data_IF_962415099982
#
_entry.id   IF_962415099982
#
_cell.length_a   1.000
_cell.length_b   1.000
_cell.length_c   1.000
_cell.angle_alpha   90.00
_cell.angle_beta   90.00
_cell.angle_gamma   90.00
#
_symmetry.space_group_name_H-M   'P 1'
#
loop_
_entity.id
_entity.type
_entity.pdbx_description
1 polymer ?
#
# COMPACT_ATOMS: atom_id res chain seq x y z
N UNK A 1 -3.00 6.42 12.37
CA UNK A 1 -2.62 7.76 11.08
C UNK A 1 -2.71 7.33 9.68
N UNK A 2 -3.21 8.09 9.10
CA UNK A 2 -3.71 7.89 7.59
C UNK A 2 -2.85 9.09 6.55
N UNK A 3 -2.21 8.22 5.31
CA UNK A 3 -1.24 8.91 4.71
C UNK A 3 -1.14 8.71 3.44
N UNK A 4 -1.83 10.03 2.19
CA UNK A 4 -2.23 9.47 1.23
C UNK A 4 -1.27 10.11 0.22
N UNK A 5 -0.77 9.49 -0.88
CA UNK A 5 0.20 9.77 -2.29
C UNK A 5 1.48 9.77 -1.50
N UNK A 6 1.72 8.61 -0.79
CA UNK A 6 2.67 8.60 0.15
C UNK A 6 4.33 8.79 -0.37
N UNK A 7 4.59 8.11 -1.35
CA UNK A 7 5.91 8.21 -2.46
C UNK A 7 5.89 9.52 -3.49
N UNK A 8 4.78 10.18 -3.90
CA UNK A 8 4.59 11.20 -5.00
C UNK A 8 5.95 11.24 -6.33
N UNK A 9 6.39 12.53 -6.29
CA UNK A 9 7.85 12.47 -7.30
C UNK A 9 9.14 11.81 -6.61
N UNK A 10 9.12 11.47 -5.82
CA UNK A 10 10.40 11.09 -5.17
C UNK A 10 10.98 9.77 -6.14
N UNK A 11 12.62 10.13 -6.05
CA UNK A 11 13.37 9.52 -6.84
C UNK A 11 13.35 7.96 -5.48
N UNK A 12 14.03 6.54 -6.30
CA UNK A 12 13.94 5.55 -5.56
C UNK A 12 14.43 5.71 -4.37
N UNK A 13 15.81 6.26 -4.09
CA UNK A 13 16.83 6.30 -2.99
C UNK A 13 15.64 7.16 -1.71
N UNK A 14 15.01 7.84 -1.92
CA UNK A 14 13.63 8.37 -1.00
C UNK A 14 13.02 7.52 -0.91
N UNK A 15 12.46 6.62 -1.81
CA UNK A 15 11.62 5.93 -1.62
C UNK A 15 11.51 4.76 -0.62
N UNK A 16 13.17 4.19 -0.90
CA UNK A 16 13.59 3.22 0.06
C UNK A 16 13.58 3.64 1.58
N UNK A 17 13.75 4.78 1.64
CA UNK A 17 14.11 5.06 3.23
C UNK A 17 12.91 5.18 3.75
N UNK A 18 11.58 5.65 2.69
CA UNK A 18 10.22 5.67 3.40
C UNK A 18 9.79 4.53 3.88
N UNK A 19 10.17 3.32 2.96
CA UNK A 19 9.43 2.37 3.02
C UNK A 19 10.08 1.72 3.88
N UNK A 20 11.60 1.78 4.64
CA UNK A 20 11.99 0.48 4.72
C UNK A 20 12.36 1.51 6.45
N UNK A 21 12.10 2.58 6.89
CA UNK A 21 12.33 3.96 8.39
C UNK A 21 11.43 4.57 8.54
N UNK A 22 10.45 5.15 7.68
CA UNK A 22 9.18 6.01 8.14
C UNK A 22 8.36 4.71 8.06
N UNK A 23 7.48 4.19 6.68
CA UNK A 23 6.02 4.07 7.11
C UNK A 23 6.02 2.96 8.33
N UNK A 24 6.91 1.53 8.78
CA UNK A 24 6.56 0.84 9.66
C UNK A 24 6.55 1.29 10.69
N UNK A 25 6.97 2.62 11.15
CA UNK A 25 7.27 2.94 12.81
C UNK A 25 6.83 4.35 12.88
N UNK A 26 5.78 5.33 11.80
CA UNK A 26 5.46 6.34 11.86
C UNK A 26 4.30 6.36 12.92
N UNK A 27 3.35 5.34 13.48
CA UNK A 27 2.65 5.54 14.38
C UNK A 27 1.79 3.58 14.73
N UNK A 28 1.46 3.60 15.74
CA UNK A 28 1.03 2.08 16.19
C UNK A 28 0.27 0.90 15.05
N UNK A 29 -0.34 2.61 14.29
CA UNK A 29 -1.57 1.99 13.38
C UNK A 29 -1.42 2.90 11.74
N UNK A 30 -1.33 2.14 10.86
CA UNK A 30 -0.92 3.12 9.24
C UNK A 30 -1.88 2.96 8.56
N UNK A 31 -2.35 3.57 7.92
CA UNK A 31 -3.46 3.38 6.86
C UNK A 31 -2.55 4.08 5.55
N UNK A 32 -2.37 3.66 4.32
CA UNK A 32 -1.39 4.17 3.18
C UNK A 32 -2.26 3.63 1.80
N UNK A 33 -2.80 4.81 1.75
CA UNK A 33 -3.30 5.45 0.52
C UNK A 33 -2.51 5.38 -0.93
N UNK A 34 -2.32 4.46 -1.83
CA UNK A 34 -1.03 4.89 -2.82
C UNK A 34 -1.68 4.36 -4.14
N UNK A 35 -1.16 4.58 -5.22
CA UNK A 35 -1.15 3.95 -6.66
C UNK A 35 -0.18 2.66 -6.59
N UNK A 36 -0.31 2.02 -7.82
CA UNK A 36 0.49 0.78 -8.20
C UNK A 36 1.98 1.81 -8.82
N UNK A 37 2.14 2.86 -9.05
CA UNK A 37 3.30 3.84 -9.36
C UNK A 37 4.04 4.53 -8.58
N UNK A 38 3.39 4.27 -7.39
CA UNK A 38 4.04 4.78 -6.04
C UNK A 38 4.66 3.91 -5.37
N UNK A 39 3.61 2.40 -4.89
CA UNK A 39 4.02 1.25 -4.34
C UNK A 39 3.65 0.08 -5.12
N UNK A 40 5.24 -0.03 -5.60
CA UNK A 40 5.16 -0.88 -7.16
C UNK A 40 5.00 -2.67 -5.94
N UNK A 41 5.36 -3.41 -7.16
CA UNK A 41 5.51 -5.07 -6.33
C UNK A 41 6.50 -4.87 -5.82
N UNK A 42 7.56 -4.87 -5.94
CA UNK A 42 9.05 -4.83 -5.36
C UNK A 42 8.82 -3.98 -3.90
N UNK A 43 8.38 -3.01 -3.85
CA UNK A 43 7.75 -2.46 -2.53
C UNK A 43 7.05 -2.88 -1.58
N UNK A 44 5.69 -3.66 -2.02
CA UNK A 44 4.53 -4.00 -1.49
C UNK A 44 5.25 -5.97 -1.43
N UNK A 45 5.86 -6.50 -1.96
CA UNK A 45 6.25 -8.01 -1.76
C UNK A 45 7.30 -8.17 -0.99
N UNK A 46 8.69 -7.16 -1.25
CA UNK A 46 9.69 -7.45 -0.72
C UNK A 46 10.02 -6.61 0.63
N UNK A 47 9.64 -5.81 0.65
CA UNK A 47 9.76 -4.25 1.61
C UNK A 47 8.81 -4.20 3.11
N UNK A 48 7.53 -4.11 1.91
CA UNK A 48 6.41 -3.68 3.62
C UNK A 48 5.77 -5.15 3.83
N UNK A 49 5.92 -6.22 3.55
CA UNK A 49 5.33 -7.08 3.12
C UNK A 49 4.83 -7.80 4.35
N UNK A 50 6.18 -8.09 5.45
CA UNK A 50 5.94 -8.12 6.91
C UNK A 50 5.26 -6.97 7.41
N UNK A 51 5.35 -5.75 7.37
CA UNK A 51 4.76 -5.12 8.30
C UNK A 51 2.87 -4.80 7.36
N UNK A 52 2.52 -5.42 6.96
CA UNK A 52 1.36 -5.09 6.07
C UNK A 52 0.69 -6.82 7.05
N UNK A 53 -0.71 -5.63 8.14
CA UNK A 53 -1.48 -6.64 8.22
C UNK A 53 -2.59 -7.00 7.16
N UNK A 54 -2.91 -5.59 6.49
CA UNK A 54 -4.02 -6.13 5.89
C UNK A 54 -3.93 -4.99 4.18
N UNK A 55 -4.66 -5.82 3.18
CA UNK A 55 -4.02 -4.84 2.01
C UNK A 55 -5.51 -4.85 1.00
N UNK A 56 -6.01 -3.29 0.56
CA UNK A 56 -6.92 -3.71 -0.12
C UNK A 56 -7.13 -3.13 -1.19
N UNK A 57 -7.42 -3.67 -2.25
CA UNK A 57 -8.16 -2.29 -3.76
C UNK A 57 -9.71 -1.73 -3.85
N UNK A 58 -9.03 -0.31 -4.42
CA UNK A 58 -10.68 0.22 -4.64
C UNK A 58 -10.94 -0.44 -5.83
N UNK A 59 -11.58 -1.13 -6.33
CA UNK A 59 -12.21 -0.96 -7.71
C UNK A 59 -13.48 -0.21 -7.74
N UNK A 60 -12.80 0.61 -9.36
CA UNK A 60 -14.10 1.62 -9.42
C UNK A 60 -14.90 0.41 -11.23
N UNK A 61 -15.99 0.86 -10.93
CA UNK A 61 -16.82 0.32 -11.95
C UNK A 61 -17.46 1.37 -12.49
N UNK A 62 -17.20 1.46 -13.90
CA UNK A 62 -17.76 2.54 -14.84
C UNK A 62 -18.82 2.67 -15.22
N UNK A 63 -19.83 1.24 -15.40
CA UNK A 63 -21.17 1.48 -15.55
C UNK A 63 -22.02 1.66 -14.05
N UNK A 64 -21.92 1.20 -13.36
CA UNK A 64 -22.18 1.59 -12.13
C UNK A 64 -22.53 2.89 -11.39
N UNK A 65 -21.00 2.90 -11.60
CA UNK A 65 -20.40 4.49 -11.33
C UNK A 65 -20.57 4.62 -9.19
N UNK A 66 -19.86 3.08 -9.21
CA UNK A 66 -19.28 2.82 -7.97
C UNK A 66 -18.30 2.37 -7.52
N UNK A 67 -17.91 2.17 -6.39
CA UNK A 67 -16.42 1.70 -5.85
C UNK A 67 -16.48 0.75 -5.06
N UNK A 68 -16.14 -0.47 -5.17
CA UNK A 68 -16.02 -2.19 -4.44
C UNK A 68 -14.45 -2.33 -3.83
N UNK A 69 -14.22 -2.67 -2.53
CA UNK A 69 -12.73 -3.02 -2.56
C UNK A 69 -13.24 -4.59 -2.24
N UNK A 70 -11.61 -5.01 -2.82
CA UNK A 70 -11.19 -6.16 -3.11
C UNK A 70 -9.73 -6.35 -2.13
N UNK A 71 -10.10 -7.49 -1.45
CA UNK A 71 -8.96 -8.16 -0.28
C UNK A 71 -7.91 -8.64 -1.37
N UNK A 72 -6.24 -8.18 -0.65
CA UNK A 72 -5.41 -7.62 -1.54
C UNK A 72 -5.22 -6.48 -2.12
N UNK A 73 -3.78 -6.33 -2.99
CA UNK A 73 -3.55 -4.96 -3.99
C UNK A 73 -3.37 -5.33 -5.06
N UNK A 74 -2.91 -4.37 -6.11
CA UNK A 74 -2.51 -4.78 -7.09
C UNK A 74 -1.57 -6.22 -7.52
N UNK A 75 -1.44 -6.43 -6.11
CA UNK A 75 -0.12 -8.12 -6.16
C UNK A 75 -1.13 -8.63 -5.05
N UNK A 76 -0.67 -10.53 -5.43
CA UNK A 76 -1.68 -10.81 -3.63
C UNK A 76 -0.70 -10.64 -2.61
N UNK A 77 -1.40 -10.28 -1.83
CA UNK A 77 -0.76 -10.68 -0.33
C UNK A 77 -1.84 -11.36 0.76
N UNK A 78 -2.24 -12.53 0.79
CA UNK A 78 -3.15 -12.78 1.76
C UNK A 78 -2.45 -13.27 2.80
N UNK A 79 -2.36 -12.41 3.46
CA UNK A 79 -2.37 -13.21 5.16
C UNK A 79 -3.74 -13.26 6.01
N UNK A 80 -4.25 -14.71 5.04
CA UNK A 80 -5.65 -14.70 6.30
C UNK A 80 -4.87 -15.50 7.44
N UNK A 81 -4.56 -14.73 8.83
CA UNK A 81 -4.32 -15.71 9.95
C UNK A 81 -5.55 -15.53 10.83
N UNK A 82 -6.23 -16.22 10.75
CA UNK A 82 -7.23 -17.14 11.92
C UNK A 82 -8.52 -16.58 12.26
#
# INVERSE_FOLDING_TARGET
MIIDTPLGRLDSQHRDKLINHYFPFASHQVVLLSTDTEVDERYFVDQLRDDISHAYEIVFNTHTKSSALKPGYFWELTKEAV
#
